data_IF_996671674521
#
_entry.id   IF_996671674521
#
_cell.length_a   1.000
_cell.length_b   1.000
_cell.length_c   1.000
_cell.angle_alpha   90.00
_cell.angle_beta   90.00
_cell.angle_gamma   90.00
#
_symmetry.space_group_name_H-M   'P 1'
#
loop_
_entity.id
_entity.type
_entity.pdbx_description
1 polymer ?
#
# COMPACT_ATOMS: atom_id res chain seq x y z
N UNK A 1 -19.00 -3.74 -6.06
CA UNK A 1 -17.97 -4.96 -6.50
C UNK A 1 -16.62 -5.48 -6.36
N UNK A 2 -17.92 -7.06 -5.55
CA UNK A 2 -16.37 -8.18 -5.10
C UNK A 2 -14.60 -7.79 -5.63
N UNK A 3 -13.78 -7.28 -4.57
CA UNK A 3 -12.95 -8.18 -5.08
C UNK A 3 -12.36 -8.85 -5.89
N UNK A 4 -12.01 -9.11 -7.64
CA UNK A 4 -11.47 -9.97 -8.27
C UNK A 4 -10.53 -9.80 -8.42
N UNK A 5 -10.05 -11.20 -6.85
CA UNK A 5 -8.50 -11.41 -7.19
C UNK A 5 -8.14 -12.04 -6.24
N UNK A 6 -6.84 -12.90 -5.39
CA UNK A 6 -6.67 -13.69 -4.53
C UNK A 6 -6.24 -12.88 -3.09
N UNK A 7 -6.59 -12.75 -1.96
CA UNK A 7 -6.07 -12.43 -0.93
C UNK A 7 -6.32 -13.28 0.21
N UNK A 8 -5.28 -12.89 1.55
CA UNK A 8 -5.40 -13.39 3.08
C UNK A 8 -5.26 -12.42 3.58
N UNK A 9 -6.01 -12.25 4.90
CA UNK A 9 -6.11 -11.16 6.17
C UNK A 9 -5.33 -11.58 7.11
N UNK A 10 -4.55 -10.94 8.03
CA UNK A 10 -4.45 -11.67 8.99
C UNK A 10 -3.98 -10.54 10.08
N UNK A 11 -3.70 -10.55 11.18
CA UNK A 11 -3.02 -9.58 12.47
C UNK A 11 -1.81 -9.66 12.45
N UNK A 12 -0.99 -11.01 12.07
CA UNK A 12 0.03 -11.61 12.31
C UNK A 12 0.45 -10.05 11.22
N UNK A 13 1.26 -9.10 11.47
CA UNK A 13 2.26 -7.96 10.56
C UNK A 13 3.21 -9.13 10.09
N UNK A 14 4.14 -9.56 10.84
CA UNK A 14 5.29 -10.53 9.98
C UNK A 14 5.10 -11.51 9.09
N UNK A 15 4.34 -12.11 9.33
CA UNK A 15 3.72 -12.90 8.47
C UNK A 15 3.35 -12.92 7.24
N UNK A 16 2.86 -11.73 7.16
CA UNK A 16 1.78 -10.88 6.07
C UNK A 16 2.63 -10.29 5.06
N UNK A 17 3.92 -9.64 6.03
CA UNK A 17 5.49 -8.46 5.17
C UNK A 17 6.43 -9.62 4.85
N UNK A 18 6.18 -11.34 5.16
CA UNK A 18 7.07 -12.10 4.30
C UNK A 18 5.66 -13.09 3.19
N UNK A 19 4.86 -12.94 3.07
CA UNK A 19 3.83 -13.52 2.31
C UNK A 19 3.90 -12.05 0.94
N UNK A 20 3.75 -11.12 1.31
CA UNK A 20 3.75 -10.14 0.43
C UNK A 20 5.60 -9.91 -0.34
N UNK A 21 6.61 -9.90 0.25
CA UNK A 21 7.59 -10.10 0.06
C UNK A 21 8.22 -11.27 -1.23
N UNK A 22 7.88 -12.19 -0.79
CA UNK A 22 8.04 -13.53 -0.76
C UNK A 22 7.07 -13.75 -2.28
N UNK A 23 6.04 -13.15 -2.50
CA UNK A 23 4.91 -13.33 -3.77
C UNK A 23 5.68 -12.00 -5.02
N UNK A 24 5.85 -11.03 -4.22
CA UNK A 24 6.75 -9.60 -5.12
C UNK A 24 8.10 -9.68 -5.67
N UNK A 25 8.86 -10.42 -5.07
CA UNK A 25 10.11 -10.91 -5.12
C UNK A 25 9.95 -12.32 -6.21
N UNK A 26 9.18 -13.36 -5.95
CA UNK A 26 9.47 -14.58 -6.49
C UNK A 26 7.93 -14.81 -7.91
N UNK A 27 7.06 -13.83 -7.98
CA UNK A 27 6.06 -13.11 -9.32
C UNK A 27 6.47 -12.38 -10.28
N UNK A 28 6.11 -12.23 -11.02
CA UNK A 28 6.04 -10.95 -11.94
C UNK A 28 4.43 -10.78 -12.28
N UNK A 29 3.93 -10.66 -11.09
CA UNK A 29 2.42 -10.24 -10.99
C UNK A 29 2.91 -9.15 -9.64
N UNK A 30 2.15 -7.70 -10.27
CA UNK A 30 1.43 -7.36 -8.50
C UNK A 30 1.19 -7.59 -7.92
N UNK A 31 2.14 -7.68 -5.99
CA UNK A 31 1.15 -8.13 -5.37
C UNK A 31 1.14 -6.59 -4.30
N UNK A 32 0.32 -6.73 -3.55
CA UNK A 32 -0.63 -5.59 -2.55
C UNK A 32 -0.44 -5.97 -1.02
N UNK A 33 0.18 -5.05 -0.36
CA UNK A 33 -0.07 -5.11 1.27
C UNK A 33 -0.91 -3.87 1.70
N UNK A 34 -1.72 -3.79 3.09
CA UNK A 34 -2.25 -2.79 3.22
C UNK A 34 -2.14 -3.06 5.12
N UNK A 35 -2.41 -1.86 5.71
CA UNK A 35 -2.42 -2.01 7.08
C UNK A 35 -4.05 -1.43 7.03
N UNK A 36 -4.97 -1.50 7.90
CA UNK A 36 -5.92 -1.11 8.70
C UNK A 36 -5.86 -1.35 9.85
N UNK A 37 -5.98 -0.04 10.56
CA UNK A 37 -6.58 0.31 11.83
C UNK A 37 -7.86 -0.63 12.63
N UNK A 38 -8.23 -1.43 13.07
CA UNK A 38 -9.59 -2.02 13.24
C UNK A 38 -10.20 -1.36 14.67
N UNK A 39 -11.47 -1.33 14.77
CA UNK A 39 -12.00 -0.06 15.66
C UNK A 39 -11.48 -0.28 16.77
N UNK A 40 -11.01 -1.49 17.21
CA UNK A 40 -10.07 -2.35 18.43
C UNK A 40 -9.32 -2.03 18.93
N UNK A 41 -9.00 -1.31 18.14
CA UNK A 41 -7.17 -0.63 17.90
C UNK A 41 -6.04 -1.11 16.92
N UNK A 42 -6.25 -2.77 17.07
CA UNK A 42 -5.43 -3.87 16.16
C UNK A 42 -5.32 -3.63 14.91
N UNK A 43 -4.10 -3.76 14.30
CA UNK A 43 -3.78 -3.55 13.05
C UNK A 43 -4.08 -5.12 12.43
N UNK A 44 -4.97 -5.02 10.98
CA UNK A 44 -4.63 -5.95 10.22
C UNK A 44 -4.32 -6.00 9.35
N UNK A 45 -3.81 -6.87 8.24
CA UNK A 45 -3.11 -6.58 7.52
C UNK A 45 -3.87 -7.39 6.30
N UNK A 46 -3.75 -6.91 4.84
CA UNK A 46 -4.34 -7.85 3.79
C UNK A 46 -3.17 -7.53 2.86
N UNK A 47 -3.00 -9.33 2.64
CA UNK A 47 -2.14 -9.35 1.16
C UNK A 47 -3.01 -9.39 0.02
N UNK A 48 -2.44 -9.47 -1.27
CA UNK A 48 -3.42 -9.93 -2.35
C UNK A 48 -2.77 -9.32 -3.42
N UNK A 49 -3.38 -10.14 -4.93
CA UNK A 49 -3.12 -9.82 -6.29
C UNK A 49 -4.45 -9.64 -7.08
N UNK A 50 -4.82 -9.14 -7.70
CA UNK A 50 -5.40 -8.71 -8.91
C UNK A 50 -5.29 -10.28 -9.84
N UNK A 51 -4.03 -10.59 -9.75
CA UNK A 51 -3.71 -12.00 -10.37
C UNK A 51 -3.32 -11.10 -12.30
N UNK A 52 -3.27 -9.39 -12.31
CA UNK A 52 -2.54 -8.84 -13.09
C UNK A 52 -1.18 -8.40 -13.17
N UNK A 53 -0.34 -8.80 -14.15
CA UNK A 53 0.82 -7.99 -14.45
C UNK A 53 1.04 -6.48 -13.87
N UNK A 54 0.19 -5.47 -14.41
CA UNK A 54 0.05 -4.18 -14.26
C UNK A 54 -0.64 -3.67 -13.16
N UNK A 55 -1.70 -4.36 -12.42
CA UNK A 55 -2.83 -3.41 -11.76
C UNK A 55 -2.98 -4.17 -10.36
N UNK A 56 -2.38 -3.55 -9.11
CA UNK A 56 -3.38 -4.43 -7.66
C UNK A 56 -3.85 -2.45 -7.58
N UNK A 57 -5.38 -3.38 -7.73
CA UNK A 57 -6.04 -2.08 -7.63
C UNK A 57 -6.10 -1.84 -6.06
N UNK A 58 -6.48 -0.67 -4.97
CA UNK A 58 -6.64 -0.31 -3.79
C UNK A 58 -7.66 -0.66 -3.58
N UNK A 59 -8.36 -1.57 -2.23
CA UNK A 59 -9.22 -2.45 -1.56
C UNK A 59 -10.39 -1.20 -1.47
N UNK A 60 -10.85 -1.18 -2.42
CA UNK A 60 -12.46 -0.28 -2.19
C UNK A 60 -13.51 -0.67 -1.80
N UNK A 61 -13.80 -2.52 -1.78
CA UNK A 61 -15.09 -2.94 -2.15
C UNK A 61 -14.75 -4.04 -0.83
N UNK A 62 -13.91 -4.44 -0.09
CA UNK A 62 -13.90 -5.18 1.16
C UNK A 62 -14.89 -4.64 2.19
N UNK A 63 -16.33 -5.00 2.41
CA UNK A 63 -17.02 -4.05 3.04
C UNK A 63 -16.69 -4.13 4.97
N UNK A 64 -15.53 -4.81 4.72
CA UNK A 64 -14.83 -4.46 6.50
C UNK A 64 -14.07 -3.93 6.45
N UNK A 65 -13.38 -2.84 5.36
CA UNK A 65 -12.07 -2.19 5.67
C UNK A 65 -12.66 -0.39 5.24
N UNK A 66 -12.82 0.00 5.91
CA UNK A 66 -13.05 1.64 5.46
C UNK A 66 -11.85 2.04 5.37
N UNK A 67 -11.68 3.38 3.92
CA UNK A 67 -10.41 3.98 3.86
C UNK A 67 -9.84 4.84 4.57
N UNK A 68 -10.72 5.25 5.96
CA UNK A 68 -10.16 5.75 6.94
C UNK A 68 -9.61 5.43 7.92
N UNK A 69 -9.65 3.99 7.86
CA UNK A 69 -9.33 2.94 8.83
C UNK A 69 -7.44 2.62 8.01
N UNK A 70 -7.16 3.06 7.29
CA UNK A 70 -6.09 2.80 6.39
C UNK A 70 -5.02 3.35 6.89
N UNK A 71 -4.10 2.78 7.47
CA UNK A 71 -2.96 2.94 8.00
C UNK A 71 -1.62 3.81 6.39
N UNK A 72 -1.34 2.33 5.99
CA UNK A 72 -0.86 1.77 4.56
C UNK A 72 -1.26 1.30 3.83
N UNK A 73 -0.40 1.87 2.61
CA UNK A 73 -1.21 1.17 1.25
C UNK A 73 0.26 0.86 0.37
N UNK A 74 0.84 -0.53 -0.13
CA UNK A 74 1.97 -0.77 -0.58
C UNK A 74 1.54 -1.66 -1.58
N UNK A 75 2.47 -1.33 -2.94
CA UNK A 75 2.11 -3.13 -3.80
C UNK A 75 3.67 -2.96 -4.88
N UNK A 76 4.04 -3.65 -5.19
CA UNK A 76 4.79 -4.39 -6.10
C UNK A 76 5.07 -3.92 -7.44
N UNK A 77 6.46 -3.50 -8.07
CA UNK A 77 6.53 -3.42 -9.67
C UNK A 77 7.19 -4.81 -9.93
N UNK A 78 6.51 -5.91 -10.63
CA UNK A 78 7.23 -6.85 -11.27
C UNK A 78 8.51 -6.55 -11.79
N UNK A 79 8.39 -4.98 -12.57
CA UNK A 79 9.40 -5.08 -13.83
C UNK A 79 8.62 -5.46 -15.13
N UNK A 80 9.75 -5.55 -16.55
CA UNK A 80 9.17 -6.39 -17.44
C UNK A 80 9.80 -7.08 -18.03
N UNK A 81 10.30 -8.20 -18.25
CA UNK A 81 11.03 -9.53 -18.93
C UNK A 81 11.87 -8.79 -19.89
N UNK A 82 11.96 -7.80 -20.65
CA UNK A 82 12.58 -6.88 -21.81
C UNK A 82 13.59 -5.83 -20.99
N UNK A 83 13.53 -5.75 -19.20
CA UNK A 83 14.57 -4.91 -18.90
C UNK A 83 14.10 -3.37 -18.86
N UNK A 84 12.62 -3.29 -18.82
CA UNK A 84 12.10 -2.08 -18.23
C UNK A 84 12.27 -2.87 -17.10
N UNK A 85 13.00 -1.24 -15.67
CA UNK A 85 12.70 -1.53 -14.69
C UNK A 85 11.34 -1.53 -13.98
N UNK A 86 10.37 -1.38 -14.96
CA UNK A 86 8.67 -0.84 -14.37
C UNK A 86 9.17 0.59 -14.02
N UNK A 87 8.29 0.97 -13.69
CA UNK A 87 8.31 2.76 -12.46
C UNK A 87 8.99 2.62 -11.54
N UNK A 88 10.19 3.22 -11.75
CA UNK A 88 11.25 3.64 -10.20
C UNK A 88 9.92 4.40 -9.85
N UNK A 89 9.02 4.02 -8.88
CA UNK A 89 8.33 4.64 -7.91
C UNK A 89 6.89 4.17 -8.69
N UNK A 90 5.57 5.50 -8.64
CA UNK A 90 4.71 5.40 -8.85
C UNK A 90 3.82 5.66 -10.18
N UNK A 91 3.39 4.57 -10.58
CA UNK A 91 2.36 5.25 -12.21
C UNK A 91 1.67 6.12 -12.16
N UNK A 92 0.86 6.38 -13.19
CA UNK A 92 0.07 7.82 -13.26
C UNK A 92 -1.55 7.21 -12.18
N UNK A 93 -1.73 6.12 -12.28
CA UNK A 93 -2.65 5.29 -11.58
C UNK A 93 -2.70 5.58 -10.42
N UNK A 94 -1.61 5.35 -9.86
CA UNK A 94 -0.78 5.49 -8.34
C UNK A 94 -0.75 6.88 -7.91
N UNK A 95 -0.46 7.71 -8.48
CA UNK A 95 -0.78 8.80 -8.42
C UNK A 95 -2.39 9.39 -8.38
N UNK A 96 -2.98 8.80 -9.14
CA UNK A 96 -4.46 9.30 -9.69
C UNK A 96 -5.20 8.88 -7.82
N UNK A 97 -4.76 7.44 -7.81
CA UNK A 97 -5.73 6.98 -6.60
C UNK A 97 -5.06 7.65 -5.38
N UNK A 98 -3.95 7.74 -4.78
CA UNK A 98 -3.50 8.70 -3.95
C UNK A 98 -3.87 10.30 -3.76
N UNK A 99 -4.25 10.46 -5.06
CA UNK A 99 -4.82 11.68 -5.20
C UNK A 99 -6.28 12.47 -5.43
N UNK A 100 -6.84 11.01 -5.45
CA UNK A 100 -8.12 10.63 -5.00
C UNK A 100 -8.71 10.42 -3.39
N UNK A 101 -8.04 10.09 -2.93
CA UNK A 101 -7.97 9.13 -1.77
C UNK A 101 -7.48 10.61 -0.86
N UNK A 102 -6.43 11.68 -0.94
CA UNK A 102 -6.27 12.82 -0.26
C UNK A 102 -7.62 13.37 -0.65
N UNK A 103 -8.07 13.67 -1.69
CA UNK A 103 -9.35 14.93 -1.92
C UNK A 103 -10.13 14.19 -0.79
N UNK A 104 -10.73 12.95 -0.89
CA UNK A 104 -11.88 12.02 0.18
C UNK A 104 -10.89 12.76 1.38
N UNK A 105 -9.84 12.48 1.97
CA UNK A 105 -9.24 13.42 3.45
C UNK A 105 -9.57 14.14 3.68
N UNK A 106 -9.34 15.62 2.98
CA UNK A 106 -9.64 16.63 2.94
C UNK A 106 -10.99 16.98 2.81
N UNK A 107 -11.86 16.70 2.04
CA UNK A 107 -13.40 16.53 2.37
C UNK A 107 -14.03 15.78 3.67
N UNK A 108 -13.60 15.24 4.16
CA UNK A 108 -13.41 14.50 5.64
C UNK A 108 -12.79 15.13 6.95
N UNK A 109 -12.42 16.65 6.81
CA UNK A 109 -11.75 17.39 7.40
C UNK A 109 -10.04 17.56 7.99
N UNK A 110 -9.11 16.96 6.83
CA UNK A 110 -8.22 16.71 7.18
C UNK A 110 -7.78 18.25 6.75
N UNK A 111 -6.72 18.48 7.48
CA UNK A 111 -5.90 20.24 7.62
C UNK A 111 -4.76 19.54 6.72
N UNK A 112 -3.77 18.66 7.52
CA UNK A 112 -2.93 18.40 6.73
C UNK A 112 -2.23 16.68 7.37
N UNK A 113 -1.67 16.43 6.08
CA UNK A 113 -1.48 15.01 6.16
C UNK A 113 -0.66 14.17 7.28
N UNK A 114 0.15 14.55 7.95
CA UNK A 114 0.70 14.21 9.36
C UNK A 114 0.32 14.29 10.21
N UNK A 115 -0.83 14.74 10.12
CA UNK A 115 -2.13 15.10 11.51
C UNK A 115 -2.82 14.57 11.55
N UNK A 116 -3.40 13.73 12.95
CA UNK A 116 -4.16 13.35 13.53
C UNK A 116 -6.05 13.98 13.05
N UNK A 117 -6.99 13.87 12.54
CA UNK A 117 -8.08 14.39 12.49
C UNK A 117 -9.10 13.65 13.06
N UNK A 118 -10.13 13.87 13.49
CA UNK A 118 -11.07 12.95 13.89
C UNK A 118 -12.71 12.88 12.66
N UNK A 119 -12.79 11.48 12.12
CA UNK A 119 -14.15 11.77 10.97
C UNK A 119 -14.46 10.33 11.43
N UNK A 120 -16.02 10.23 11.37
CA UNK A 120 -16.93 9.14 11.69
C UNK A 120 -16.61 8.72 12.95
N UNK A 121 -16.47 9.58 13.78
CA UNK A 121 -16.12 8.94 15.45
C UNK A 121 -14.70 8.82 16.11
N UNK A 122 -14.08 8.54 14.93
CA UNK A 122 -12.73 7.82 15.21
C UNK A 122 -11.65 8.93 14.43
N UNK A 123 -10.47 8.67 15.46
CA UNK A 123 -8.98 9.31 14.73
C UNK A 123 -8.32 8.48 13.61
N UNK A 124 -7.93 9.46 12.43
CA UNK A 124 -7.73 9.04 11.33
C UNK A 124 -5.86 10.05 11.02
N UNK A 125 -5.43 9.45 10.42
CA UNK A 125 -4.05 10.05 9.63
C UNK A 125 -4.42 9.94 8.40
N UNK A 126 -3.67 10.71 7.42
CA UNK A 126 -3.34 10.08 5.66
C UNK A 126 -2.41 8.90 5.90
N UNK A 127 -3.05 7.60 4.83
CA UNK A 127 -2.11 6.76 5.15
C UNK A 127 -0.98 6.82 4.14
N UNK A 128 0.25 5.98 4.82
CA UNK A 128 1.48 6.19 3.66
C UNK A 128 0.76 5.37 2.81
N UNK A 129 1.73 5.63 1.18
CA UNK A 129 1.81 5.25 0.47
C UNK A 129 3.22 4.77 -0.42
N UNK A 130 3.18 3.35 -0.59
CA UNK A 130 4.91 2.66 -1.05
C UNK A 130 4.89 1.81 -2.43
N UNK A 131 5.73 2.06 -3.07
CA UNK A 131 5.82 0.93 -4.32
C UNK A 131 7.29 0.47 -3.74
N UNK A 132 7.27 -1.16 -3.48
CA UNK A 132 8.14 -1.92 -3.59
C UNK A 132 8.54 -2.20 -5.29
N UNK A 133 9.67 -2.24 -5.46
CA UNK A 133 10.12 -2.36 -6.77
C UNK A 133 11.21 -3.90 -6.76
N UNK A 134 10.41 -4.52 -7.42
CA UNK A 134 11.04 -6.00 -7.69
C UNK A 134 12.40 -6.08 -7.81
N UNK A 135 12.92 -5.29 -9.01
CA UNK A 135 14.20 -6.06 -9.72
C UNK A 135 15.37 -4.76 -8.68
N UNK A 136 15.53 -3.70 -8.17
CA UNK A 136 16.32 -2.97 -7.35
C UNK A 136 16.09 -3.72 -6.32
N UNK A 137 15.18 -4.14 -5.60
CA UNK A 137 14.54 -3.87 -4.27
C UNK A 137 14.40 -2.93 -3.66
N UNK A 138 14.13 -1.81 -4.26
CA UNK A 138 13.89 -0.33 -3.75
C UNK A 138 12.33 -0.37 -3.02
N UNK A 139 12.38 0.70 -1.95
CA UNK A 139 11.20 1.21 -1.46
C UNK A 139 11.23 2.73 -1.60
N UNK A 140 10.03 3.15 -2.21
CA UNK A 140 9.76 4.26 -2.61
C UNK A 140 8.58 4.81 -1.79
N UNK A 141 8.81 5.87 -1.10
CA UNK A 141 7.62 6.61 -0.51
C UNK A 141 6.39 7.66 -1.64
N UNK A 142 5.28 7.58 -1.95
CA UNK A 142 5.34 8.75 -3.01
C UNK A 142 3.79 9.34 -1.89
N UNK A 143 3.32 10.43 -2.67
CA UNK A 143 2.33 11.56 -2.55
C UNK A 143 1.61 11.68 -3.08
N UNK A 144 0.12 12.52 -3.29
CA UNK A 144 -0.70 13.57 -4.22
C UNK A 144 0.58 14.08 -5.01
N UNK A 145 1.37 14.78 -4.43
CA UNK A 145 2.14 15.50 -5.30
C UNK A 145 3.77 15.04 -5.97
N UNK A 146 3.78 14.32 -5.56
CA UNK A 146 5.68 13.78 -5.54
C UNK A 146 5.61 12.04 -6.04
N UNK A 147 5.76 11.03 -6.89
CA UNK A 147 5.36 10.04 -7.63
C UNK A 147 6.66 8.95 -6.93
N UNK A 148 7.94 9.81 -7.17
CA UNK A 148 9.24 9.19 -6.60
C UNK A 148 10.10 9.40 -5.92
N UNK A 149 9.61 9.02 -3.63
CA UNK A 149 10.06 9.46 -3.29
C UNK A 149 11.24 8.21 -2.64
N UNK A 150 12.54 8.36 -2.87
CA UNK A 150 13.87 7.29 -2.65
C UNK A 150 13.39 7.09 -0.99
N UNK A 151 13.38 5.61 -0.41
CA UNK A 151 13.35 5.44 0.83
C UNK A 151 14.73 4.71 1.39
N UNK A 152 14.74 3.73 1.15
CA UNK A 152 15.80 2.41 0.70
C UNK A 152 15.52 1.53 0.08
N UNK A 153 16.95 0.66 -0.21
CA UNK A 153 16.77 -0.57 -0.82
C UNK A 153 15.96 -2.01 0.53
N UNK A 154 15.60 -2.70 -0.11
CA UNK A 154 15.07 -3.60 0.89
C UNK A 154 15.42 -5.12 0.33
N UNK A 155 16.15 -5.62 1.54
CA UNK A 155 16.84 -7.35 1.58
C UNK A 155 16.14 -8.20 2.51
N UNK A 156 15.25 -7.97 3.05
CA UNK A 156 14.47 -8.78 3.22
C UNK A 156 12.84 -8.33 3.71
N UNK A 157 11.83 -9.65 4.46
CA UNK A 157 10.93 -9.35 4.80
C UNK A 157 10.95 -7.74 5.70
N UNK A 158 11.56 -8.42 6.96
CA UNK A 158 12.05 -7.51 8.13
C UNK A 158 12.37 -5.99 7.93
N UNK A 159 13.10 -5.89 7.21
CA UNK A 159 13.16 -4.74 6.02
C UNK A 159 12.17 -4.28 5.84
N UNK A 160 11.38 -4.07 4.94
CA UNK A 160 9.63 -3.71 5.07
C UNK A 160 9.08 -3.07 6.07
N UNK A 161 8.77 -3.73 7.33
CA UNK A 161 8.16 -3.58 7.99
C UNK A 161 8.71 -2.22 9.01
N UNK A 162 10.00 -2.62 9.30
CA UNK A 162 11.04 -2.18 10.25
C UNK A 162 11.08 -0.56 10.44
N UNK A 163 10.57 0.20 9.55
CA UNK A 163 10.99 1.42 9.39
C UNK A 163 9.50 2.37 8.93
N UNK A 164 8.71 1.95 8.55
CA UNK A 164 7.77 2.34 7.63
C UNK A 164 7.38 2.99 8.55
N UNK A 165 7.52 3.36 10.26
CA UNK A 165 7.17 4.79 10.95
C UNK A 165 5.65 4.58 11.08
N UNK A 166 4.75 3.24 11.51
CA UNK A 166 3.43 3.38 12.35
C UNK A 166 3.49 2.67 12.90
#
# INVERSE_FOLDING_TARGET
MDYNGRYAVSNNRDEMFKIFYYGAMHSDVEFRIDGYRTGSGVNEYFVGTSGKESASFPSLNLDRFNKFDMVFNMHSHPGDNKGWEGTKGASGVDIQNVTSRYQSYRNAGMTHPDQWFKTNGRNTVFPKHYVFHKLSSTLYHYTPWQSNVFIRKINSPKGLYRNLGF
#
